data_IF_486539297540
#
_entry.id   IF_486539297540
#
_cell.length_a   1.000
_cell.length_b   1.000
_cell.length_c   1.000
_cell.angle_alpha   90.00
_cell.angle_beta   90.00
_cell.angle_gamma   90.00
#
_symmetry.space_group_name_H-M   'P 1'
#
loop_
_entity.id
_entity.type
_entity.pdbx_description
1 polymer ?
#
# COMPACT_ATOMS: atom_id res chain seq x y z
N UNK A 1 40.61 -29.38 1.81
CA UNK A 1 38.77 -29.58 1.70
C UNK A 1 38.42 -29.62 0.54
N UNK A 2 38.39 -30.43 0.27
CA UNK A 2 37.38 -30.67 -1.02
C UNK A 2 35.85 -30.61 -0.86
N UNK A 3 35.34 -29.58 -1.75
CA UNK A 3 33.97 -29.35 -1.12
C UNK A 3 33.03 -30.86 -1.75
N UNK A 4 32.07 -31.54 -1.13
CA UNK A 4 31.25 -32.92 -1.81
C UNK A 4 30.67 -32.08 -3.12
N UNK A 5 30.71 -32.57 -4.46
CA UNK A 5 29.84 -32.29 -5.39
C UNK A 5 27.96 -32.23 -5.20
N UNK A 6 27.69 -32.85 -4.07
CA UNK A 6 26.39 -32.93 -3.52
C UNK A 6 25.75 -31.51 -2.84
N UNK A 7 26.84 -31.12 -1.91
CA UNK A 7 26.64 -29.50 -1.71
C UNK A 7 26.57 -28.53 -2.89
N UNK A 8 26.70 -28.80 -3.70
CA UNK A 8 27.47 -27.65 -5.11
C UNK A 8 26.04 -27.62 -5.81
N UNK A 9 25.45 -28.50 -5.87
CA UNK A 9 24.03 -29.28 -7.13
C UNK A 9 23.08 -28.30 -6.04
N UNK A 10 22.39 -28.65 -4.37
CA UNK A 10 21.77 -27.91 -3.74
C UNK A 10 21.57 -26.33 -3.81
N UNK A 11 22.34 -25.45 -3.81
CA UNK A 11 22.85 -24.27 -4.05
C UNK A 11 22.50 -23.77 -5.04
N UNK A 12 22.64 -24.46 -6.37
CA UNK A 12 22.31 -24.31 -7.92
C UNK A 12 20.74 -24.40 -8.33
N UNK A 13 19.81 -25.15 -7.38
CA UNK A 13 18.55 -25.58 -7.39
C UNK A 13 17.64 -24.13 -7.06
N UNK A 14 17.84 -23.98 -5.91
CA UNK A 14 17.67 -22.67 -5.43
C UNK A 14 17.99 -21.06 -5.90
N UNK A 15 18.46 -21.32 -7.05
CA UNK A 15 18.94 -19.69 -7.84
C UNK A 15 17.85 -20.06 -9.33
N UNK A 16 17.43 -21.25 -9.72
CA UNK A 16 16.37 -21.64 -10.63
C UNK A 16 15.00 -21.68 -10.42
N UNK A 17 14.88 -21.14 -9.07
CA UNK A 17 13.14 -20.65 -8.53
C UNK A 17 12.41 -20.10 -9.38
N UNK A 18 11.19 -20.58 -9.93
CA UNK A 18 10.30 -19.80 -11.17
C UNK A 18 10.12 -18.69 -10.38
N UNK A 19 10.27 -17.35 -10.84
CA UNK A 19 9.30 -16.37 -10.41
C UNK A 19 8.09 -16.07 -10.84
N UNK A 20 7.34 -16.17 -9.73
CA UNK A 20 5.73 -15.98 -10.62
C UNK A 20 6.00 -14.42 -10.86
N UNK A 21 5.65 -14.50 -12.24
CA UNK A 21 5.40 -12.66 -12.54
C UNK A 21 3.68 -13.10 -12.40
N UNK A 22 3.54 -11.37 -11.95
CA UNK A 22 1.92 -10.76 -12.18
C UNK A 22 2.26 -9.67 -13.15
N UNK A 23 0.75 -9.68 -13.85
CA UNK A 23 0.12 -8.88 -14.64
C UNK A 23 0.00 -7.29 -14.15
N UNK A 24 0.70 -6.53 -14.82
CA UNK A 24 0.56 -5.13 -14.60
C UNK A 24 -0.88 -5.07 -14.66
N UNK A 25 -1.45 -3.97 -13.65
CA UNK A 25 -2.74 -4.04 -13.42
C UNK A 25 -3.09 -2.38 -12.54
N UNK A 26 -3.44 -1.56 -13.18
CA UNK A 26 -3.97 -0.30 -12.43
C UNK A 26 -4.89 -0.77 -11.89
N UNK A 27 -5.30 -0.61 -10.78
CA UNK A 27 -6.36 -0.89 -9.34
C UNK A 27 -6.58 1.28 -9.09
N UNK A 28 -7.69 0.83 -9.50
CA UNK A 28 -8.46 2.32 -9.20
C UNK A 28 -10.04 2.05 -8.61
N UNK A 29 -10.50 3.19 -7.40
CA UNK A 29 -12.04 3.17 -7.32
C UNK A 29 -13.13 3.75 -8.03
N UNK A 30 -14.11 2.93 -8.66
CA UNK A 30 -15.24 3.52 -8.96
C UNK A 30 -15.67 4.49 -8.64
N UNK A 31 -15.90 5.61 -9.28
CA UNK A 31 -16.40 7.00 -8.60
C UNK A 31 -17.99 7.01 -8.05
N UNK A 32 -18.14 6.27 -6.90
CA UNK A 32 -19.34 6.16 -6.05
C UNK A 32 -19.63 7.27 -5.20
N UNK A 33 -19.09 8.15 -4.94
CA UNK A 33 -19.35 9.77 -3.72
C UNK A 33 -19.21 9.64 -2.51
N UNK A 34 -18.70 8.59 -2.32
CA UNK A 34 -18.53 7.84 -0.61
C UNK A 34 -20.15 6.85 -0.53
N UNK A 35 -20.12 7.32 0.89
CA UNK A 35 -21.64 6.05 1.13
C UNK A 35 -21.54 5.84 2.14
N UNK A 36 -20.52 5.64 2.96
CA UNK A 36 -20.24 5.42 4.36
C UNK A 36 -19.69 6.12 5.21
N UNK A 37 -20.09 6.34 6.49
CA UNK A 37 -20.41 6.87 8.01
C UNK A 37 -18.23 7.60 8.14
N UNK A 38 -18.28 8.95 7.88
CA UNK A 38 -17.27 9.25 8.19
C UNK A 38 -16.90 9.72 9.82
N UNK A 39 -16.24 8.69 10.82
CA UNK A 39 -16.40 8.62 11.91
C UNK A 39 -14.66 10.14 12.33
N UNK A 40 -13.95 10.59 11.63
CA UNK A 40 -13.17 11.40 12.05
C UNK A 40 -12.56 12.36 10.56
N UNK A 41 -12.17 13.75 11.46
CA UNK A 41 -11.51 14.50 9.53
C UNK A 41 -10.35 15.37 10.28
N UNK A 42 -9.31 14.75 10.48
CA UNK A 42 -7.74 14.78 11.03
C UNK A 42 -6.86 15.78 10.35
N UNK A 43 -6.41 16.86 10.50
CA UNK A 43 -6.07 17.71 9.90
C UNK A 43 -4.44 17.04 10.66
N UNK A 44 -3.24 17.51 9.27
CA UNK A 44 -2.04 17.31 9.93
C UNK A 44 -1.55 18.19 10.80
N UNK A 45 -0.51 17.60 11.83
CA UNK A 45 0.32 18.43 13.10
C UNK A 45 1.41 19.55 11.89
N UNK A 46 2.18 19.24 11.29
CA UNK A 46 3.38 19.48 10.90
C UNK A 46 3.20 20.01 9.43
N UNK A 47 2.22 19.77 8.84
CA UNK A 47 2.42 19.91 7.41
C UNK A 47 1.01 21.04 6.62
N UNK A 48 1.16 21.72 6.25
CA UNK A 48 -0.24 22.58 5.72
C UNK A 48 -0.61 21.64 4.27
N UNK A 49 -1.70 22.15 4.53
CA UNK A 49 -2.62 20.69 3.34
C UNK A 49 -2.50 19.16 3.34
N UNK A 50 -2.53 19.12 4.41
CA UNK A 50 -2.32 17.64 4.78
C UNK A 50 -3.86 17.09 5.66
N UNK A 51 -4.86 16.80 5.19
CA UNK A 51 -5.98 16.15 6.07
C UNK A 51 -6.12 14.84 6.03
N UNK A 52 -6.42 14.46 7.30
CA UNK A 52 -7.13 12.66 7.13
C UNK A 52 -8.68 12.32 7.41
N UNK A 53 -9.20 11.38 6.61
CA UNK A 53 -11.01 11.00 6.98
C UNK A 53 -10.73 9.42 7.35
N UNK A 54 -10.83 9.28 8.21
CA UNK A 54 -11.47 8.04 8.87
C UNK A 54 -12.87 7.75 8.63
N UNK A 55 -13.20 6.62 8.05
CA UNK A 55 -14.43 6.09 8.02
C UNK A 55 -14.45 4.49 8.65
N UNK A 56 -15.21 4.43 9.42
CA UNK A 56 -15.72 3.39 10.52
C UNK A 56 -15.15 1.95 10.10
N UNK A 57 -16.06 1.56 8.91
CA UNK A 57 -15.48 -0.01 8.18
C UNK A 57 -14.82 0.47 6.98
N UNK A 58 -14.77 1.89 6.58
CA UNK A 58 -14.09 2.11 5.44
C UNK A 58 -12.61 2.41 5.14
N UNK A 59 -11.69 2.05 6.36
CA UNK A 59 -10.61 2.54 6.55
C UNK A 59 -10.51 4.14 6.77
N UNK A 60 -9.09 4.74 5.96
CA UNK A 60 -8.43 5.72 6.45
C UNK A 60 -7.94 6.30 4.99
N UNK A 61 -8.34 8.05 4.66
CA UNK A 61 -8.08 8.19 3.58
C UNK A 61 -7.30 9.89 3.88
N UNK A 62 -6.46 9.95 2.88
CA UNK A 62 -5.61 11.11 2.95
C UNK A 62 -6.74 12.29 1.84
N UNK A 63 -6.78 13.45 2.16
CA UNK A 63 -7.00 14.59 0.59
C UNK A 63 -5.50 14.96 0.14
N UNK A 64 -6.21 14.67 -1.14
CA UNK A 64 -5.26 14.76 -2.57
C UNK A 64 -5.84 16.23 -3.33
N UNK A 65 -5.24 16.90 -2.73
CA UNK A 65 -5.98 18.60 -2.77
C UNK A 65 -5.60 18.86 -4.44
N UNK A 66 -4.47 18.64 -5.19
CA UNK A 66 -4.66 18.84 -6.56
C UNK A 66 -5.62 17.96 -7.65
N UNK A 67 -5.84 16.76 -6.96
CA UNK A 67 -7.09 16.10 -8.02
C UNK A 67 -8.21 16.08 -7.23
N UNK A 68 -8.35 17.02 -6.01
CA UNK A 68 -9.91 17.25 -5.13
C UNK A 68 -10.44 15.83 -4.79
N UNK A 69 -9.72 15.18 -4.35
CA UNK A 69 -10.78 13.06 -4.53
C UNK A 69 -9.47 13.22 -2.97
N UNK A 70 -10.12 12.01 -1.94
CA UNK A 70 -9.94 11.48 -1.30
C UNK A 70 -9.01 9.94 -1.41
N UNK A 71 -7.92 9.96 -1.40
CA UNK A 71 -7.22 8.57 -1.38
C UNK A 71 -6.84 7.80 -0.28
N UNK A 72 -6.87 6.83 -0.50
CA UNK A 72 -7.58 5.63 0.58
C UNK A 72 -5.46 5.60 1.20
N UNK A 73 -5.15 5.43 2.15
CA UNK A 73 -3.86 5.38 2.90
C UNK A 73 -2.84 4.32 2.46
N UNK A 74 -3.44 3.26 2.21
CA UNK A 74 -2.84 1.89 1.52
C UNK A 74 -2.43 2.29 0.48
N UNK A 75 -2.78 3.09 -0.43
CA UNK A 75 -2.83 2.70 -2.15
C UNK A 75 -1.87 3.57 -2.42
N UNK A 76 -0.79 3.91 -1.12
CA UNK A 76 0.83 4.32 -1.66
C UNK A 76 1.57 4.34 -0.51
N UNK A 77 1.52 3.37 0.17
CA UNK A 77 2.36 2.75 1.25
C UNK A 77 3.26 3.69 2.37
N UNK A 78 2.46 4.79 2.40
CA UNK A 78 2.36 5.91 3.88
C UNK A 78 1.17 5.35 4.64
N UNK A 79 2.07 4.45 5.38
CA UNK A 79 0.96 4.37 7.19
C UNK A 79 0.88 5.55 7.58
N UNK A 80 -0.10 5.64 8.24
CA UNK A 80 -0.29 6.86 9.33
C UNK A 80 0.02 6.38 10.40
N UNK A 81 1.58 6.95 11.04
CA UNK A 81 1.97 6.65 12.33
C UNK A 81 1.90 7.54 12.95
N UNK A 82 0.47 7.40 13.82
CA UNK A 82 -0.23 8.57 14.34
C UNK A 82 -1.33 8.35 15.79
N UNK A 83 -1.17 7.05 16.12
CA UNK A 83 -1.81 7.12 17.37
C UNK A 83 -0.40 5.98 18.08
#
# INVERSE_FOLDING_TARGET
>A
MKIKPCTALMSAALLLAPVAHAEKYQWDTVAIGGGGDATGVIPGKSERNVVYQRIGAGGEYRWDAPNKRCRHGLFNGHPYHGL
#
